data_IF_731320263799
#
_entry.id   IF_731320263799
#
_cell.length_a   1.000
_cell.length_b   1.000
_cell.length_c   1.000
_cell.angle_alpha   90.00
_cell.angle_beta   90.00
_cell.angle_gamma   90.00
#
_symmetry.space_group_name_H-M   'P 1'
#
loop_
_entity.id
_entity.type
_entity.pdbx_description
1 polymer ?
#
# COMPACT_ATOMS: atom_id res chain seq x y z
N UNK A 1 7.99 0.86 -7.14
CA UNK A 1 8.02 -0.61 -6.79
C UNK A 1 8.88 -1.91 -7.14
N UNK A 2 9.37 -2.26 -6.92
CA UNK A 2 10.32 -3.51 -8.04
C UNK A 2 9.33 -4.94 -7.34
N UNK A 3 8.93 -5.44 -8.51
CA UNK A 3 8.43 -6.56 -8.19
C UNK A 3 9.58 -7.58 -7.95
N UNK A 4 9.36 -7.96 -6.92
CA UNK A 4 10.71 -9.69 -6.35
C UNK A 4 10.35 -10.88 -7.04
N UNK A 5 10.86 -10.91 -8.14
CA UNK A 5 10.96 -11.67 -9.15
C UNK A 5 11.61 -12.94 -8.08
N UNK A 6 10.55 -13.86 -7.75
CA UNK A 6 11.28 -15.41 -7.03
C UNK A 6 12.32 -15.51 -7.75
N UNK A 7 13.81 -15.80 -7.41
CA UNK A 7 14.97 -16.33 -8.22
C UNK A 7 14.37 -17.83 -8.13
N UNK A 8 14.11 -18.51 -9.33
CA UNK A 8 14.23 -19.59 -9.32
C UNK A 8 15.06 -20.40 -8.79
N UNK A 9 15.50 -21.50 -7.82
CA UNK A 9 15.92 -21.83 -6.63
C UNK A 9 16.69 -23.41 -8.11
N UNK A 10 18.13 -22.52 -8.32
CA UNK A 10 18.82 -23.52 -9.55
C UNK A 10 19.09 -24.66 -8.49
N UNK A 11 18.70 -25.96 -8.44
CA UNK A 11 19.20 -26.90 -7.94
C UNK A 11 20.39 -27.32 -8.78
N UNK A 12 21.59 -27.86 -7.71
CA UNK A 12 22.56 -28.33 -8.58
C UNK A 12 23.01 -29.21 -8.57
N UNK A 13 22.02 -30.14 -8.50
CA UNK A 13 21.28 -31.34 -8.49
C UNK A 13 21.11 -31.83 -10.07
N UNK A 14 22.17 -32.52 -10.41
CA UNK A 14 21.59 -33.40 -12.08
C UNK A 14 20.45 -33.65 -11.94
N UNK A 15 19.32 -33.38 -12.99
CA UNK A 15 18.31 -33.78 -13.04
C UNK A 15 18.33 -34.94 -14.55
N UNK A 16 17.59 -36.10 -14.34
CA UNK A 16 18.03 -37.09 -15.13
C UNK A 16 16.71 -37.86 -15.55
N UNK A 17 15.70 -37.79 -15.10
CA UNK A 17 14.62 -38.34 -15.43
C UNK A 17 13.31 -37.70 -16.04
N UNK A 18 13.02 -37.66 -17.12
CA UNK A 18 11.52 -36.79 -17.44
C UNK A 18 10.41 -37.59 -17.71
N UNK A 19 8.80 -36.73 -17.00
CA UNK A 19 8.19 -37.44 -17.35
C UNK A 19 7.67 -36.38 -18.51
N UNK A 20 6.56 -36.78 -19.23
CA UNK A 20 5.83 -36.20 -20.29
C UNK A 20 4.18 -36.00 -20.22
N UNK A 21 3.37 -35.24 -20.16
CA UNK A 21 1.71 -35.35 -19.68
C UNK A 21 1.18 -34.17 -20.43
N UNK A 22 0.84 -35.16 -21.28
CA UNK A 22 -0.69 -34.85 -22.23
C UNK A 22 -1.93 -33.94 -21.90
N UNK A 23 -1.57 -32.29 -22.04
CA UNK A 23 -3.37 -32.23 -22.03
C UNK A 23 -4.41 -31.95 -23.04
N UNK A 24 -5.77 -32.33 -22.93
CA UNK A 24 -6.53 -31.50 -23.73
C UNK A 24 -6.97 -29.85 -23.47
N UNK A 25 -7.43 -29.45 -24.42
CA UNK A 25 -7.59 -28.10 -24.82
C UNK A 25 -8.25 -27.43 -23.46
N UNK A 26 -8.84 -27.67 -22.52
CA UNK A 26 -10.13 -27.50 -21.63
C UNK A 26 -8.61 -26.94 -20.44
N UNK A 27 -7.91 -28.43 -20.27
CA UNK A 27 -7.25 -29.01 -19.05
C UNK A 27 -5.79 -27.70 -19.15
N UNK A 28 -5.76 -27.37 -20.51
CA UNK A 28 -4.57 -26.77 -20.98
C UNK A 28 -4.62 -25.60 -20.46
N UNK A 29 -5.97 -24.87 -20.86
CA UNK A 29 -6.47 -23.71 -20.30
C UNK A 29 -6.57 -22.92 -18.72
N UNK A 30 -6.95 -24.09 -18.23
CA UNK A 30 -7.18 -24.54 -16.66
C UNK A 30 -5.21 -24.07 -15.52
N UNK A 31 -4.69 -25.03 -16.41
CA UNK A 31 -3.35 -25.10 -16.54
C UNK A 31 -3.08 -23.88 -16.48
N UNK A 32 -3.21 -22.90 -17.24
CA UNK A 32 -2.61 -21.48 -18.02
C UNK A 32 -2.97 -20.90 -16.85
N UNK A 33 -4.28 -20.93 -16.46
CA UNK A 33 -5.06 -19.46 -15.68
C UNK A 33 -4.24 -19.82 -13.98
N UNK A 34 -4.05 -21.34 -13.19
CA UNK A 34 -3.75 -21.55 -12.57
C UNK A 34 -1.82 -20.98 -12.19
N UNK A 35 -0.85 -21.50 -13.24
CA UNK A 35 0.20 -20.64 -13.40
C UNK A 35 0.34 -19.67 -13.09
N UNK A 36 -0.77 -18.97 -14.12
CA UNK A 36 -0.50 -17.04 -13.92
C UNK A 36 -1.15 -16.51 -12.23
N UNK A 37 -2.07 -17.09 -11.93
CA UNK A 37 -2.45 -17.04 -10.40
C UNK A 37 -1.25 -17.68 -9.12
N UNK A 38 -0.22 -18.41 -10.04
CA UNK A 38 0.88 -18.55 -8.91
C UNK A 38 1.82 -18.07 -9.19
N UNK A 39 2.04 -16.96 -10.49
CA UNK A 39 3.26 -16.24 -10.77
C UNK A 39 4.32 -16.79 -11.14
N UNK A 40 4.27 -18.16 -11.74
CA UNK A 40 5.09 -18.55 -11.98
C UNK A 40 6.02 -18.49 -13.22
N UNK A 41 6.51 -18.16 -13.70
CA UNK A 41 7.69 -17.89 -15.11
C UNK A 41 7.71 -19.86 -15.87
N UNK A 42 7.74 -20.61 -15.53
CA UNK A 42 8.42 -21.65 -15.83
C UNK A 42 7.54 -22.84 -15.91
N UNK A 43 7.05 -23.43 -16.43
CA UNK A 43 5.64 -24.45 -17.04
C UNK A 43 5.91 -25.38 -16.13
N UNK A 44 7.01 -26.33 -16.46
CA UNK A 44 7.92 -27.15 -15.49
C UNK A 44 8.26 -26.79 -14.11
N UNK A 45 8.27 -25.76 -13.48
CA UNK A 45 8.32 -25.59 -12.40
C UNK A 45 7.34 -25.85 -12.16
N UNK A 46 6.10 -25.13 -12.51
CA UNK A 46 4.63 -24.96 -11.85
C UNK A 46 4.17 -26.42 -11.76
N UNK A 47 4.75 -27.29 -12.65
CA UNK A 47 3.91 -28.59 -12.63
C UNK A 47 4.69 -29.04 -11.38
N UNK A 48 5.88 -29.40 -11.19
CA UNK A 48 6.63 -30.28 -10.15
C UNK A 48 5.97 -30.00 -8.77
N UNK A 49 6.12 -28.51 -8.74
CA UNK A 49 5.68 -28.07 -7.31
C UNK A 49 3.87 -28.14 -7.22
N UNK A 50 3.36 -27.88 -7.75
CA UNK A 50 2.20 -28.56 -7.58
C UNK A 50 1.83 -30.27 -7.50
N UNK A 51 2.75 -31.11 -8.52
CA UNK A 51 2.54 -32.70 -7.74
C UNK A 51 3.07 -32.90 -6.40
N UNK A 52 4.46 -32.21 -5.82
CA UNK A 52 4.92 -32.23 -4.68
C UNK A 52 4.46 -31.45 -3.82
N UNK A 53 3.07 -31.11 -4.39
CA UNK A 53 2.44 -30.08 -2.86
C UNK A 53 2.95 -29.08 -2.07
N UNK A 54 3.99 -27.99 -2.96
CA UNK A 54 4.76 -26.95 -2.49
C UNK A 54 3.55 -26.11 -2.53
N UNK A 55 3.78 -25.25 -1.41
CA UNK A 55 2.49 -24.24 -1.23
C UNK A 55 2.60 -23.20 -1.57
N UNK A 56 2.05 -22.84 -2.80
CA UNK A 56 2.20 -21.70 -3.65
C UNK A 56 1.37 -20.73 -2.28
N UNK A 57 2.10 -19.97 -2.02
CA UNK A 57 1.55 -18.82 -1.28
C UNK A 57 1.16 -17.48 -2.02
N UNK A 58 0.12 -17.70 -2.92
CA UNK A 58 -0.66 -16.89 -3.58
C UNK A 58 -1.48 -15.90 -2.57
N UNK A 59 0.02 -14.85 -2.79
CA UNK A 59 -0.72 -13.29 -1.27
C UNK A 59 -1.78 -13.33 -2.49
N UNK A 60 -2.91 -12.73 -2.48
CA UNK A 60 -4.07 -12.26 -3.07
C UNK A 60 -3.65 -10.88 -2.22
N UNK A 61 -2.71 -10.62 -2.44
CA UNK A 61 -2.77 -8.41 -2.29
C UNK A 61 -4.04 -8.27 -2.46
N UNK A 62 -4.75 -7.70 -1.35
CA UNK A 62 -5.98 -6.94 -2.31
C UNK A 62 -5.61 -5.83 -2.68
N UNK A 63 -5.18 -5.17 -3.12
CA UNK A 63 -4.52 -4.04 -3.69
C UNK A 63 -5.20 -3.02 -3.60
N UNK A 64 -6.48 -3.10 -3.36
CA UNK A 64 -7.05 -1.73 -3.00
C UNK A 64 -6.67 -1.19 -1.22
N UNK A 65 -6.56 -2.34 -0.15
CA UNK A 65 -6.18 -2.05 1.05
C UNK A 65 -4.97 -1.61 1.18
N UNK A 66 -4.12 -1.94 0.09
CA UNK A 66 -3.12 -1.69 0.29
C UNK A 66 -2.77 -0.05 -0.07
N UNK A 67 -3.22 0.46 -0.89
CA UNK A 67 -3.87 1.89 -1.62
C UNK A 67 -4.26 2.37 -0.67
N UNK A 68 -5.15 1.65 0.25
CA UNK A 68 -5.89 2.74 1.76
C UNK A 68 -5.06 2.66 2.12
N UNK A 69 -4.04 2.14 2.97
CA UNK A 69 -3.27 1.75 4.03
C UNK A 69 -2.10 3.22 3.63
N UNK A 70 -1.85 2.89 2.39
CA UNK A 70 -0.21 3.90 1.77
C UNK A 70 -1.28 5.25 1.93
N UNK A 71 -2.40 5.88 1.36
CA UNK A 71 -3.19 7.16 1.24
C UNK A 71 -3.30 8.09 2.81
N UNK A 72 -3.61 6.72 3.52
CA UNK A 72 -3.96 6.93 5.53
C UNK A 72 -2.49 7.04 6.26
N UNK A 73 -1.80 6.69 5.25
CA UNK A 73 0.17 6.68 6.05
C UNK A 73 0.67 8.03 5.99
N UNK A 74 0.17 8.43 4.14
CA UNK A 74 0.31 10.00 3.53
C UNK A 74 0.00 10.87 4.23
N UNK A 75 -1.57 10.96 4.41
CA UNK A 75 -2.22 11.86 5.48
C UNK A 75 -1.68 12.21 6.58
N UNK A 76 -1.68 11.10 7.47
CA UNK A 76 -0.52 11.18 8.61
C UNK A 76 0.57 11.88 8.70
N UNK A 77 1.48 11.81 7.48
CA UNK A 77 2.39 12.51 7.77
C UNK A 77 2.61 13.73 6.88
N UNK A 78 1.49 13.98 6.54
CA UNK A 78 1.08 15.07 6.04
C UNK A 78 0.40 16.33 7.47
N UNK A 79 -0.25 15.69 7.90
CA UNK A 79 -0.79 16.45 9.03
C UNK A 79 0.87 16.88 10.12
N UNK A 80 1.68 15.45 9.99
CA UNK A 80 2.99 16.07 11.14
C UNK A 80 3.84 17.06 10.73
N UNK A 81 3.32 17.17 9.05
CA UNK A 81 4.49 18.29 8.64
C UNK A 81 4.07 19.56 8.88
N UNK A 82 2.25 19.83 8.56
CA UNK A 82 1.55 20.65 9.04
C UNK A 82 2.12 21.10 10.49
N UNK A 83 2.23 20.62 11.46
CA UNK A 83 2.77 20.84 13.01
C UNK A 83 4.12 21.09 13.02
N UNK A 84 5.26 20.87 12.72
CA UNK A 84 6.40 21.02 11.86
C UNK A 84 6.50 22.48 11.96
N UNK A 85 5.99 22.63 10.75
CA UNK A 85 5.95 23.92 9.68
C UNK A 85 5.08 25.44 10.47
N UNK A 86 4.41 24.71 11.05
CA UNK A 86 3.78 25.64 12.50
C UNK A 86 5.07 25.96 13.11
N UNK A 87 5.47 25.24 14.13
CA UNK A 87 6.19 25.70 14.56
C UNK A 87 7.44 26.53 14.42
N UNK A 88 8.10 25.88 13.15
CA UNK A 88 9.09 26.78 12.45
C UNK A 88 8.32 28.26 12.52
N UNK A 89 7.04 28.27 11.75
CA UNK A 89 6.70 30.25 11.31
C UNK A 89 6.60 30.75 12.64
N UNK A 90 6.24 30.01 13.30
CA UNK A 90 5.93 30.94 14.86
C UNK A 90 7.42 31.36 15.67
N UNK A 91 8.38 30.20 15.40
CA UNK A 91 9.69 30.64 15.84
C UNK A 91 10.25 31.87 15.20
N UNK A 92 10.28 32.16 13.57
CA UNK A 92 10.75 32.40 12.91
C UNK A 92 9.94 33.94 12.99
N UNK A 93 8.92 34.25 13.19
CA UNK A 93 7.78 35.34 13.31
C UNK A 93 8.90 36.11 14.55
N UNK A 94 8.68 35.75 15.74
CA UNK A 94 9.31 35.88 16.43
C UNK A 94 10.62 36.43 16.94
N UNK A 95 11.50 36.12 15.69
CA UNK A 95 13.03 36.52 15.76
C UNK A 95 13.26 37.13 14.67
N UNK A 96 12.15 37.12 13.17
CA UNK A 96 12.58 38.28 12.90
C UNK A 96 11.63 39.53 12.34
N UNK A 97 10.22 39.39 12.78
CA UNK A 97 9.67 40.98 12.22
C UNK A 97 9.50 41.69 13.77
N UNK A 98 8.98 42.80 13.38
CA UNK A 98 8.51 43.39 14.35
C UNK A 98 7.09 42.93 15.07
N UNK A 99 6.77 43.58 16.25
CA UNK A 99 5.92 43.13 17.31
C UNK A 99 4.73 43.00 16.41
N UNK A 100 4.25 44.29 15.96
CA UNK A 100 3.38 44.54 14.54
C UNK A 100 2.79 43.89 13.34
N UNK A 101 4.39 43.42 13.05
CA UNK A 101 3.95 42.49 11.79
C UNK A 101 4.14 40.93 12.43
N UNK A 102 4.29 40.55 13.09
CA UNK A 102 4.10 39.64 13.78
C UNK A 102 2.85 38.95 14.89
N UNK A 103 2.15 40.18 14.71
CA UNK A 103 0.82 39.54 15.52
C UNK A 103 -0.51 39.87 14.15
N UNK A 104 0.10 40.28 13.07
CA UNK A 104 -0.71 40.22 11.97
C UNK A 104 -0.94 39.05 10.88
N UNK A 105 0.62 38.60 11.01
CA UNK A 105 0.97 37.26 10.50
C UNK A 105 0.12 36.29 11.22
N UNK A 106 0.42 36.18 12.58
CA UNK A 106 -0.29 35.15 13.74
C UNK A 106 -1.76 35.15 13.56
N UNK A 107 -2.10 36.26 13.40
CA UNK A 107 -3.90 36.31 13.32
C UNK A 107 -4.53 35.43 12.24
N UNK A 108 -3.44 35.59 10.86
CA UNK A 108 -3.99 34.59 9.24
C UNK A 108 -3.54 33.36 9.90
N UNK A 109 -2.40 33.30 10.64
CA UNK A 109 -2.38 31.61 10.60
C UNK A 109 -2.93 31.40 11.47
N UNK A 110 -3.17 31.53 12.58
CA UNK A 110 -4.92 31.43 13.60
C UNK A 110 -5.92 30.61 12.55
N UNK A 111 -6.52 31.75 11.72
CA UNK A 111 -7.63 31.49 10.97
C UNK A 111 -7.14 30.25 9.96
N UNK A 112 -6.00 30.37 9.30
CA UNK A 112 -5.25 28.76 8.48
C UNK A 112 -5.95 28.01 9.79
N UNK A 113 -5.09 27.85 10.62
CA UNK A 113 -5.13 26.80 11.53
C UNK A 113 -6.76 26.63 12.07
N UNK A 114 -7.48 26.87 12.29
CA UNK A 114 -9.21 27.12 12.61
C UNK A 114 -9.55 26.46 11.19
N UNK A 115 -9.71 26.72 9.85
CA UNK A 115 -9.87 26.03 8.89
C UNK A 115 -9.65 24.84 9.07
N UNK A 116 -8.42 24.62 9.11
CA UNK A 116 -8.01 22.85 9.41
C UNK A 116 -8.05 22.25 10.06
N UNK A 117 -8.87 22.49 11.45
CA UNK A 117 -9.51 22.16 12.72
C UNK A 117 -10.61 21.86 12.09
N UNK A 118 -11.43 22.62 11.37
CA UNK A 118 -12.92 22.43 10.92
C UNK A 118 -12.55 20.68 9.71
N UNK A 119 -11.59 20.99 8.66
CA UNK A 119 -11.61 20.03 7.85
C UNK A 119 -11.35 19.00 8.58
N UNK A 120 -10.62 18.52 9.52
CA UNK A 120 -9.91 17.48 9.95
C UNK A 120 -11.26 17.19 11.08
N UNK A 121 -12.30 17.73 11.56
CA UNK A 121 -13.32 17.59 12.05
C UNK A 121 -14.30 16.56 11.45
N UNK A 122 -14.28 17.61 10.06
CA UNK A 122 -15.24 16.90 8.94
C UNK A 122 -14.52 15.38 8.54
N UNK A 123 -13.56 14.77 8.53
CA UNK A 123 -12.83 13.93 8.09
C UNK A 123 -13.04 12.80 9.15
N UNK A 124 -12.95 13.39 10.31
CA UNK A 124 -13.54 12.38 11.52
C UNK A 124 -14.64 12.00 11.51
N UNK A 125 -15.69 12.73 11.16
CA UNK A 125 -17.20 12.64 10.87
C UNK A 125 -17.29 11.44 9.94
N UNK A 126 -16.70 11.43 8.85
CA UNK A 126 -17.25 10.72 7.84
C UNK A 126 -16.56 9.50 7.55
N UNK A 127 -15.03 9.38 8.47
CA UNK A 127 -14.38 8.14 8.97
C UNK A 127 -15.38 7.43 9.91
N UNK A 128 -16.37 7.90 10.92
CA UNK A 128 -17.13 7.36 12.02
C UNK A 128 -18.35 6.59 11.12
N UNK A 129 -18.88 7.66 9.83
CA UNK A 129 -20.42 7.24 9.36
C UNK A 129 -20.22 6.21 8.46
N UNK A 130 -18.42 6.21 7.70
CA UNK A 130 -18.19 5.06 7.12
C UNK A 130 -18.25 3.84 7.41
N UNK A 131 -17.53 3.71 9.45
CA UNK A 131 -17.10 2.64 10.13
C UNK A 131 -18.61 2.09 10.58
N UNK A 132 -19.25 2.66 10.68
CA UNK A 132 -21.01 2.40 11.06
C UNK A 132 -21.51 1.61 10.13
N UNK A 133 -21.63 2.33 8.88
CA UNK A 133 -21.74 1.33 7.93
C UNK A 133 -21.51 0.45 7.18
N UNK A 134 -19.97 0.11 7.88
CA UNK A 134 -19.84 -1.02 6.91
C UNK A 134 -19.54 -2.17 8.67
N UNK A 135 -19.47 -1.85 9.88
CA UNK A 135 -19.36 -2.51 10.98
C UNK A 135 -21.05 -3.44 11.21
N UNK A 136 -22.02 -2.81 10.42
CA UNK A 136 -23.34 -3.38 10.68
C UNK A 136 -23.63 -4.25 9.66
N UNK A 137 -22.51 -5.05 8.72
CA UNK A 137 -22.57 -5.79 8.22
C UNK A 137 -21.88 -7.21 8.59
#
# INVERSE_FOLDING_TARGET
MKQKKMRGTSSKVKTEKRVSVNFTAMEFAEFLSMKETAGVQSQSAFIKARIFNETFRVIKVDRSLLDYYQKLTTLYGQFRSVGINYNQVVVALKSNFTEKKAYAMLAQLEKLTLELAAIGGEIVQLTREFQEKWSQK
#
